data_IF_334358111856
#
_entry.id   IF_334358111856
#
_cell.length_a   1.000
_cell.length_b   1.000
_cell.length_c   1.000
_cell.angle_alpha   90.00
_cell.angle_beta   90.00
_cell.angle_gamma   90.00
#
_symmetry.space_group_name_H-M   'P 1'
#
loop_
_entity.id
_entity.type
_entity.pdbx_description
1 polymer ?
#
# COMPACT_ATOMS: atom_id res chain seq x y z
N UNK A 1 0.72 -10.58 34.78
CA UNK A 1 0.11 -9.72 34.00
C UNK A 1 0.88 -9.35 32.63
N UNK A 2 0.27 -9.67 31.10
CA UNK A 2 0.70 -10.16 30.09
C UNK A 2 1.40 -8.87 29.68
N UNK A 3 2.90 -8.81 29.28
CA UNK A 3 3.93 -7.65 29.17
C UNK A 3 3.23 -6.51 28.32
N UNK A 4 2.92 -5.95 28.56
CA UNK A 4 2.29 -4.48 27.88
C UNK A 4 3.10 -4.20 26.86
N UNK A 5 4.24 -4.50 26.66
CA UNK A 5 5.30 -4.02 25.86
C UNK A 5 5.24 -4.45 24.12
N UNK A 6 4.96 -5.41 24.08
CA UNK A 6 4.57 -6.39 22.68
C UNK A 6 3.54 -5.58 21.69
N UNK A 7 2.68 -5.07 22.14
CA UNK A 7 1.54 -4.15 21.61
C UNK A 7 2.57 -3.26 20.89
N UNK A 8 3.02 -2.36 22.06
CA UNK A 8 3.56 -1.24 21.39
C UNK A 8 5.15 -1.17 20.93
N UNK A 9 5.45 -1.93 20.63
CA UNK A 9 6.47 -2.39 19.74
C UNK A 9 6.08 -2.77 17.96
N UNK A 10 4.60 -3.84 18.25
CA UNK A 10 4.71 -3.80 16.84
C UNK A 10 3.32 -1.84 16.41
N UNK A 11 3.28 -2.08 17.36
CA UNK A 11 2.62 -0.18 17.24
C UNK A 11 4.00 1.00 16.76
N UNK A 12 4.77 0.81 16.88
CA UNK A 12 6.20 1.58 16.37
C UNK A 12 6.49 1.07 14.67
N UNK A 13 6.47 -0.59 15.29
CA UNK A 13 6.62 -0.61 13.18
C UNK A 13 5.64 0.07 12.57
N UNK A 14 4.15 -0.47 12.97
CA UNK A 14 3.73 -0.23 12.31
C UNK A 14 3.65 1.37 11.71
N UNK A 15 3.50 1.93 12.77
CA UNK A 15 4.10 3.67 12.92
C UNK A 15 5.40 4.43 11.90
N UNK A 16 6.27 3.61 12.01
CA UNK A 16 7.58 3.92 10.86
C UNK A 16 6.72 3.55 9.87
N UNK A 17 6.49 2.23 9.08
CA UNK A 17 6.03 1.61 8.13
C UNK A 17 5.04 2.68 7.10
N UNK A 18 4.02 3.69 8.25
CA UNK A 18 2.96 4.29 7.49
C UNK A 18 3.88 5.58 7.53
N UNK A 19 4.58 6.27 7.98
CA UNK A 19 5.18 7.20 8.22
C UNK A 19 4.72 8.03 9.28
N UNK A 20 3.42 7.37 10.40
CA UNK A 20 2.77 8.53 11.24
C UNK A 20 3.64 8.04 12.66
N UNK A 21 2.86 9.08 13.36
CA UNK A 21 3.48 9.06 14.65
C UNK A 21 2.89 7.64 15.79
N UNK A 22 3.75 7.50 16.62
CA UNK A 22 3.40 6.29 17.37
C UNK A 22 1.58 6.48 18.28
N UNK A 23 1.85 8.08 18.65
CA UNK A 23 0.66 8.23 18.86
C UNK A 23 -1.25 8.11 17.94
N UNK A 24 -0.81 8.55 16.45
CA UNK A 24 -1.62 8.45 15.68
C UNK A 24 -1.93 6.72 15.31
N UNK A 25 -0.97 5.83 15.53
CA UNK A 25 -0.69 4.39 15.43
C UNK A 25 -1.85 3.76 16.46
N UNK A 26 -1.67 4.28 18.03
CA UNK A 26 -1.87 4.07 19.12
C UNK A 26 -3.88 3.84 19.30
N UNK A 27 -3.93 5.63 18.71
CA UNK A 27 -5.27 5.88 18.64
C UNK A 27 -6.33 4.85 17.27
N UNK A 28 -5.51 4.66 16.33
CA UNK A 28 -6.14 3.94 15.52
C UNK A 28 -6.60 2.67 15.91
N UNK A 29 -5.24 1.76 16.72
CA UNK A 29 -5.50 0.62 17.10
C UNK A 29 -6.68 0.54 18.61
N UNK A 30 -6.60 1.56 19.20
CA UNK A 30 -7.54 1.75 20.20
C UNK A 30 -9.21 1.62 19.30
N UNK A 31 -9.17 2.64 18.59
CA UNK A 31 -10.23 2.48 17.55
C UNK A 31 -11.04 0.88 16.99
N UNK A 32 -9.99 0.34 16.71
CA UNK A 32 -9.95 -1.21 15.66
C UNK A 32 -10.18 -1.98 16.99
N UNK A 33 -9.94 -1.47 17.77
CA UNK A 33 -10.70 -2.69 19.16
C UNK A 33 -11.94 -3.26 19.26
N UNK A 34 -12.58 -4.65 19.50
CA UNK A 34 -13.71 -4.61 19.05
C UNK A 34 -14.33 -4.38 20.91
N UNK A 35 -15.46 -3.83 20.63
CA UNK A 35 -16.38 -3.49 21.88
C UNK A 35 -16.39 -4.13 23.06
N UNK A 36 -16.70 -5.43 22.20
CA UNK A 36 -16.58 -6.86 23.14
C UNK A 36 -15.41 -7.58 23.49
N UNK A 37 -14.97 -7.78 24.19
CA UNK A 37 -13.71 -8.55 25.11
C UNK A 37 -13.27 -10.38 24.19
N UNK A 38 -12.39 -10.16 23.26
CA UNK A 38 -12.23 -10.94 23.02
C UNK A 38 -10.95 -11.83 23.34
N UNK A 39 -11.35 -12.79 24.52
CA UNK A 39 -9.73 -12.98 25.09
C UNK A 39 -9.05 -14.45 24.60
N UNK A 40 -9.65 -14.86 23.74
CA UNK A 40 -9.38 -16.41 22.80
C UNK A 40 -7.97 -15.93 22.64
N UNK A 41 -7.06 -17.02 22.87
CA UNK A 41 -5.47 -16.93 22.32
C UNK A 41 -5.46 -16.71 20.85
N UNK A 42 -4.66 -16.01 20.11
CA UNK A 42 -4.51 -15.97 18.72
C UNK A 42 -3.54 -17.17 18.65
N UNK A 43 -3.38 -17.49 17.75
CA UNK A 43 -2.15 -18.93 17.52
C UNK A 43 -0.76 -18.29 17.25
N UNK A 44 0.27 -18.91 17.70
CA UNK A 44 2.08 -18.55 17.85
C UNK A 44 1.77 -18.58 16.10
N UNK A 45 0.87 -19.37 15.26
CA UNK A 45 1.38 -19.11 13.45
C UNK A 45 1.19 -17.69 13.10
N UNK A 46 -0.04 -16.85 13.48
CA UNK A 46 -0.78 -15.85 12.97
C UNK A 46 -0.14 -14.80 13.82
N UNK A 47 0.48 -14.89 15.01
CA UNK A 47 1.42 -14.05 15.54
C UNK A 47 2.81 -14.03 14.45
N UNK A 48 3.82 -15.37 14.15
CA UNK A 48 4.45 -14.76 13.69
C UNK A 48 4.79 -14.30 12.12
N UNK A 49 3.53 -15.20 11.45
CA UNK A 49 2.78 -14.09 10.05
C UNK A 49 2.81 -12.96 10.05
N UNK A 50 2.25 -12.13 11.34
CA UNK A 50 2.19 -10.54 11.27
C UNK A 50 3.35 -9.91 11.21
N UNK A 51 3.96 -10.57 12.38
CA UNK A 51 5.84 -10.42 12.67
C UNK A 51 6.80 -10.43 11.35
N UNK A 52 6.69 -11.25 10.45
CA UNK A 52 7.47 -11.60 9.26
C UNK A 52 6.71 -10.16 8.55
N UNK A 53 5.83 -10.13 8.23
CA UNK A 53 4.95 -9.13 7.42
C UNK A 53 5.69 -7.81 8.12
N UNK A 54 5.59 -7.39 8.75
CA UNK A 54 6.29 -6.38 9.78
C UNK A 54 7.70 -6.06 9.15
N UNK A 55 8.59 -7.01 9.71
CA UNK A 55 9.91 -6.75 9.37
C UNK A 55 9.71 -6.82 7.63
N UNK A 56 8.83 -7.72 6.87
CA UNK A 56 9.32 -7.48 5.51
C UNK A 56 9.09 -5.80 5.46
N UNK A 57 7.94 -5.46 5.58
CA UNK A 57 7.45 -3.93 5.40
C UNK A 57 8.56 -2.97 5.80
N UNK A 58 8.97 -3.27 7.36
CA UNK A 58 10.04 -2.03 7.56
C UNK A 58 11.35 -2.09 6.79
N UNK A 59 11.95 -3.37 5.75
CA UNK A 59 12.50 -3.29 5.08
C UNK A 59 12.20 -2.45 3.69
N UNK A 60 11.25 -2.41 3.03
CA UNK A 60 10.64 -1.41 1.75
C UNK A 60 9.77 0.01 2.55
N UNK A 61 10.17 0.40 3.62
CA UNK A 61 9.32 1.63 3.85
C UNK A 61 10.05 2.43 3.57
N UNK A 62 9.59 3.78 2.86
CA UNK A 62 10.84 4.63 2.18
C UNK A 62 10.38 5.74 3.16
N UNK A 63 9.84 5.87 4.42
CA UNK A 63 9.66 6.44 5.02
C UNK A 63 10.86 5.97 6.53
N UNK A 64 11.34 5.09 6.15
CA UNK A 64 12.46 4.56 7.25
C UNK A 64 13.75 3.97 7.16
N UNK A 65 14.72 4.87 8.20
CA UNK A 65 16.48 4.79 7.05
C UNK A 65 16.57 3.33 7.77
N UNK A 66 17.87 2.37 7.50
CA UNK A 66 18.35 1.41 7.51
C UNK A 66 18.62 1.01 9.34
N UNK A 67 19.24 1.86 9.88
CA UNK A 67 19.46 1.74 11.11
C UNK A 67 17.91 1.95 12.50
N UNK A 68 17.06 2.82 11.77
CA UNK A 68 16.07 2.30 12.19
C UNK A 68 15.02 1.10 12.12
N UNK A 69 14.58 1.14 10.53
CA UNK A 69 14.30 -0.40 10.49
C UNK A 69 14.65 -1.59 11.17
N UNK A 70 16.49 -1.68 11.65
CA UNK A 70 17.04 -2.57 12.04
C UNK A 70 16.92 -2.76 13.47
N UNK A 71 17.21 -1.24 14.26
CA UNK A 71 16.31 -1.29 15.94
C UNK A 71 15.15 -1.79 15.73
N UNK A 72 13.79 -1.45 14.92
CA UNK A 72 13.02 -1.61 15.14
C UNK A 72 12.28 -4.00 14.79
N UNK A 73 13.23 -4.04 13.83
CA UNK A 73 12.94 -5.52 13.66
C UNK A 73 13.42 -6.19 15.08
N UNK A 74 14.97 -5.65 15.39
CA UNK A 74 15.30 -6.18 17.05
C UNK A 74 14.06 -6.75 17.77
N UNK A 75 13.36 -5.63 18.45
CA UNK A 75 12.09 -5.58 19.36
C UNK A 75 11.52 -6.70 18.72
N UNK A 76 10.62 -6.14 17.36
CA UNK A 76 10.13 -7.79 16.83
C UNK A 76 10.68 -9.06 17.10
N UNK A 77 11.71 -9.32 17.10
CA UNK A 77 12.47 -10.62 17.48
C UNK A 77 12.13 -10.97 18.86
N UNK A 78 12.61 -9.95 19.62
CA UNK A 78 12.20 -10.04 21.06
C UNK A 78 10.71 -10.76 21.58
N UNK A 79 10.00 -10.28 20.77
CA UNK A 79 8.54 -10.47 21.03
C UNK A 79 8.38 -12.25 20.16
N UNK A 80 8.90 -11.99 19.23
CA UNK A 80 9.07 -13.98 18.43
C UNK A 80 9.95 -14.78 19.68
N UNK A 81 10.89 -14.50 20.62
CA UNK A 81 11.49 -15.39 21.43
C UNK A 81 10.78 -15.29 22.83
N UNK A 82 9.72 -14.70 23.10
CA UNK A 82 9.23 -14.46 24.27
C UNK A 82 7.87 -15.08 23.89
N UNK A 83 7.24 -15.86 25.06
CA UNK A 83 6.07 -16.20 24.65
C UNK A 83 4.57 -15.34 24.72
N UNK A 84 4.57 -14.47 24.01
CA UNK A 84 3.93 -13.26 23.79
C UNK A 84 2.51 -13.95 23.28
N UNK A 85 1.47 -13.42 24.24
CA UNK A 85 0.01 -13.61 24.23
C UNK A 85 -0.57 -12.47 23.98
N UNK A 86 -1.21 -12.53 22.17
CA UNK A 86 -2.37 -12.13 22.13
C UNK A 86 -3.57 -12.22 22.02
N UNK A 87 -4.55 -11.35 22.65
CA UNK A 87 -5.86 -12.05 22.15
C UNK A 87 -6.35 -11.69 21.18
N UNK A 88 -7.20 -12.54 20.86
CA UNK A 88 -7.41 -12.62 18.81
C UNK A 88 -8.14 -11.08 18.50
N UNK A 89 -8.96 -10.43 19.98
CA UNK A 89 -9.28 -9.19 19.96
C UNK A 89 -7.53 -8.24 19.52
N UNK A 90 -6.99 -8.22 20.07
CA UNK A 90 -5.57 -7.06 19.82
C UNK A 90 -5.28 -7.79 18.04
N UNK A 91 -5.06 -8.44 18.57
CA UNK A 91 -4.49 -9.18 16.65
C UNK A 91 -5.50 -8.65 15.48
N UNK A 92 -6.62 -9.03 15.74
CA UNK A 92 -7.70 -8.12 15.33
C UNK A 92 -7.30 -6.91 14.69
N UNK A 93 -7.64 -6.46 16.00
CA UNK A 93 -6.98 -4.57 15.77
C UNK A 93 -5.33 -4.14 15.39
N UNK A 94 -4.41 -4.77 15.75
CA UNK A 94 -3.00 -4.65 15.08
C UNK A 94 -3.15 -4.97 13.74
N UNK A 95 -3.88 -6.19 12.78
CA UNK A 95 -3.95 -6.10 11.84
C UNK A 95 -4.96 -5.38 10.56
N UNK A 96 -5.97 -5.04 11.48
CA UNK A 96 -6.81 -3.73 10.99
C UNK A 96 -6.13 -2.48 10.98
N UNK A 97 -5.20 -1.54 11.86
CA UNK A 97 -4.20 -1.09 11.83
C UNK A 97 -3.35 -0.77 10.30
N UNK A 98 -2.70 -2.07 10.53
CA UNK A 98 -1.66 -2.32 9.55
C UNK A 98 -2.16 -2.24 7.79
N UNK A 99 -3.35 -2.67 7.67
CA UNK A 99 -4.14 -2.79 6.40
C UNK A 99 -5.06 -1.41 5.69
N UNK A 100 -5.49 -0.67 6.91
CA UNK A 100 -6.44 0.31 6.97
C UNK A 100 -5.12 1.60 6.77
N UNK A 101 -4.21 1.65 7.03
CA UNK A 101 -3.52 2.91 6.94
C UNK A 101 -2.63 2.85 5.99
N UNK A 102 -3.13 4.10 5.38
CA UNK A 102 -1.88 4.46 3.98
C UNK A 102 -0.93 4.50 4.22
N UNK A 103 0.34 4.05 3.36
CA UNK A 103 1.41 3.98 3.66
C UNK A 103 2.06 5.89 3.06
N UNK A 104 2.66 6.45 3.87
CA UNK A 104 3.24 7.99 3.57
C UNK A 104 4.39 7.60 2.87
N UNK A 105 4.45 7.59 1.12
CA UNK A 105 5.34 8.04 0.58
C UNK A 105 6.37 9.46 0.74
N UNK A 106 7.34 9.48 1.47
CA UNK A 106 8.42 10.87 1.77
C UNK A 106 8.24 11.33 0.21
N UNK A 107 7.86 12.57 0.03
CA UNK A 107 8.00 13.81 -1.18
C UNK A 107 9.01 14.01 -0.91
N UNK A 108 10.07 13.41 -1.84
CA UNK A 108 11.54 14.13 -2.11
C UNK A 108 11.67 15.15 -2.16
N UNK A 109 12.39 16.88 -2.03
CA UNK A 109 12.54 17.67 -2.95
C UNK A 109 13.64 17.28 -3.62
N UNK A 110 13.31 18.13 -4.93
CA UNK A 110 14.63 17.57 -6.57
C UNK A 110 14.10 18.93 -6.85
N UNK A 111 15.35 18.70 -7.58
CA UNK A 111 14.87 19.99 -9.05
C UNK A 111 14.74 19.66 -9.81
N UNK A 112 13.47 20.42 -10.59
CA UNK A 112 12.73 20.35 -11.78
C UNK A 112 13.37 19.55 -12.86
N UNK A 113 12.46 18.52 -13.36
CA UNK A 113 13.39 17.88 -14.63
C UNK A 113 12.72 18.71 -15.94
N UNK A 114 13.96 19.13 -16.78
CA UNK A 114 13.65 19.95 -18.17
C UNK A 114 13.62 18.64 -19.20
N UNK A 115 12.29 18.82 -19.50
CA UNK A 115 12.12 17.38 -20.90
C UNK A 115 12.51 18.24 -21.86
N UNK A 116 13.53 17.44 -22.71
CA UNK A 116 13.38 17.86 -23.98
C UNK A 116 12.57 18.21 -25.44
N UNK A 117 12.21 18.35 -26.60
CA UNK A 117 11.02 18.57 -26.97
C UNK A 117 10.61 17.60 -27.10
N UNK A 118 9.40 17.00 -26.88
CA UNK A 118 8.89 15.84 -26.87
C UNK A 118 7.74 15.71 -27.84
N UNK A 119 7.44 14.46 -28.64
CA UNK A 119 6.26 14.76 -29.73
C UNK A 119 4.84 14.82 -28.46
N UNK A 120 4.08 14.57 -29.90
CA UNK A 120 2.56 15.19 -29.18
C UNK A 120 2.31 14.25 -27.91
N UNK A 121 2.23 12.94 -28.72
CA UNK A 121 1.81 11.61 -27.11
C UNK A 121 2.38 11.50 -26.31
N UNK A 122 3.38 11.95 -26.51
CA UNK A 122 4.26 11.74 -24.95
C UNK A 122 4.05 13.39 -24.23
N UNK A 123 3.81 14.18 -24.73
CA UNK A 123 3.56 15.31 -23.93
C UNK A 123 2.02 14.85 -23.48
N UNK A 124 1.04 14.62 -24.20
CA UNK A 124 -0.37 14.34 -23.60
C UNK A 124 -0.22 12.92 -22.37
N UNK A 125 0.38 12.17 -22.56
CA UNK A 125 0.64 11.05 -21.14
C UNK A 125 1.22 11.85 -20.46
N UNK A 126 2.39 12.32 -20.25
CA UNK A 126 3.18 13.46 -18.99
C UNK A 126 1.92 14.29 -18.51
N UNK A 127 1.15 14.80 -19.26
CA UNK A 127 0.13 15.57 -18.90
C UNK A 127 -0.97 14.59 -18.05
N UNK A 128 -1.18 13.85 -18.55
CA UNK A 128 -2.37 12.91 -17.77
C UNK A 128 -1.46 12.11 -16.40
N UNK A 129 -0.38 11.91 -16.51
CA UNK A 129 0.49 11.61 -15.05
C UNK A 129 0.19 12.67 -14.43
N UNK A 130 0.87 13.73 -14.29
CA UNK A 130 0.32 14.72 -13.50
C UNK A 130 -0.64 15.39 -13.04
N UNK A 131 -1.63 15.35 -14.04
CA UNK A 131 -3.35 15.12 -13.46
C UNK A 131 -3.86 13.86 -12.67
N UNK A 132 -2.94 12.73 -12.45
CA UNK A 132 -2.92 11.78 -11.61
C UNK A 132 -2.62 11.88 -10.10
N UNK A 133 -1.30 12.95 -10.31
CA UNK A 133 -1.06 13.55 -8.85
C UNK A 133 -1.74 14.41 -8.09
N UNK A 134 -2.61 15.02 -9.16
CA UNK A 134 -3.70 16.15 -8.30
C UNK A 134 -4.69 15.30 -7.99
N UNK A 135 -5.33 13.93 -7.96
CA UNK A 135 -6.12 13.03 -6.89
C UNK A 135 -5.95 12.68 -5.74
N UNK A 136 -4.54 13.39 -5.38
CA UNK A 136 -3.83 12.69 -4.39
C UNK A 136 -4.14 11.18 -4.07
N UNK A 137 -3.59 10.29 -4.58
CA UNK A 137 -3.94 8.78 -4.77
C UNK A 137 -2.70 8.66 -4.74
N UNK A 138 -1.95 7.15 -3.62
CA UNK A 138 -0.65 7.17 -4.11
C UNK A 138 -0.45 6.44 -5.36
N UNK A 139 0.57 6.72 -6.09
CA UNK A 139 0.79 6.05 -7.59
C UNK A 139 2.38 6.40 -7.10
N UNK A 140 3.08 5.33 -7.93
CA UNK A 140 4.65 5.44 -8.54
C UNK A 140 4.71 5.23 -10.05
N UNK A 141 5.55 5.81 -10.28
CA UNK A 141 6.46 5.88 -12.03
C UNK A 141 7.06 4.42 -12.44
N UNK A 142 6.74 3.92 -12.83
CA UNK A 142 7.87 2.53 -13.30
C UNK A 142 7.88 2.61 -14.83
N UNK A 143 8.99 1.77 -15.48
CA UNK A 143 9.16 1.43 -16.44
C UNK A 143 9.86 2.43 -17.56
N UNK A 144 9.78 2.71 -18.23
CA UNK A 144 10.58 3.22 -19.44
C UNK A 144 10.23 4.86 -18.95
N UNK A 145 9.38 5.16 -18.23
CA UNK A 145 9.12 6.93 -18.37
C UNK A 145 9.71 7.35 -16.77
N UNK A 146 9.67 6.23 -15.87
CA UNK A 146 10.64 6.54 -14.86
C UNK A 146 11.95 6.36 -15.15
N UNK A 147 12.97 5.92 -15.70
CA UNK A 147 14.05 5.52 -16.28
C UNK A 147 14.51 6.65 -17.49
N UNK A 148 13.35 7.21 -17.97
CA UNK A 148 14.01 8.42 -18.84
C UNK A 148 13.88 9.20 -17.76
N UNK A 149 12.96 9.70 -16.67
CA UNK A 149 13.77 10.83 -15.62
C UNK A 149 14.95 10.23 -15.06
N UNK A 150 15.15 9.42 -14.60
CA UNK A 150 16.18 9.31 -14.15
C UNK A 150 17.43 9.61 -14.84
N UNK A 151 17.55 9.13 -15.82
CA UNK A 151 18.60 9.86 -17.21
C UNK A 151 18.56 11.31 -17.14
N UNK A 152 17.35 11.82 -17.85
CA UNK A 152 17.41 13.33 -18.00
C UNK A 152 17.67 14.06 -16.47
N UNK A 153 17.53 13.62 -15.21
CA UNK A 153 18.13 13.78 -13.69
C UNK A 153 19.35 13.95 -14.13
N UNK A 154 20.43 13.30 -14.19
CA UNK A 154 21.69 13.08 -14.64
C UNK A 154 22.14 13.40 -15.78
N UNK A 155 21.69 14.21 -16.50
CA UNK A 155 22.29 14.84 -18.05
C UNK A 155 22.59 13.79 -19.19
N UNK A 156 21.64 12.37 -19.17
CA UNK A 156 21.75 11.73 -20.28
C UNK A 156 20.23 11.83 -20.77
N UNK A 157 20.73 12.54 -22.38
CA UNK A 157 19.57 12.96 -22.89
C UNK A 157 19.22 11.74 -24.33
N UNK A 158 20.21 10.68 -24.42
CA UNK A 158 20.17 9.98 -25.34
C UNK A 158 19.12 8.65 -25.25
N UNK A 159 18.08 8.86 -24.91
CA UNK A 159 17.05 7.79 -24.35
C UNK A 159 16.08 7.67 -25.19
N UNK A 160 15.66 6.25 -25.37
CA UNK A 160 14.85 5.86 -26.48
C UNK A 160 13.87 5.72 -25.97
N UNK A 161 12.63 6.86 -26.58
CA UNK A 161 11.25 7.19 -26.12
C UNK A 161 10.25 6.37 -26.23
N UNK A 162 9.83 6.11 -25.08
CA UNK A 162 8.73 5.14 -24.39
C UNK A 162 7.26 5.96 -24.92
N UNK A 163 6.75 5.28 -25.15
CA UNK A 163 5.24 5.56 -25.89
C UNK A 163 3.92 5.24 -25.00
N UNK A 164 4.41 4.48 -24.18
CA UNK A 164 3.13 4.09 -23.21
C UNK A 164 3.66 4.84 -21.64
N UNK A 165 3.25 4.36 -20.85
CA UNK A 165 3.33 5.14 -19.36
C UNK A 165 2.87 3.79 -18.39
N UNK A 166 3.87 3.63 -17.71
CA UNK A 166 3.57 2.28 -16.86
C UNK A 166 3.57 3.22 -15.39
N UNK A 167 2.14 2.71 -14.52
CA UNK A 167 2.16 3.34 -12.87
C UNK A 167 1.77 2.19 -12.17
N UNK A 168 2.18 2.11 -11.51
CA UNK A 168 1.60 1.51 -10.29
C UNK A 168 0.95 2.21 -9.16
N UNK A 169 -0.55 1.80 -9.28
CA UNK A 169 -1.43 2.58 -7.69
C UNK A 169 -1.54 1.86 -6.63
N UNK A 170 -1.24 1.98 -5.57
CA UNK A 170 -1.97 1.91 -4.00
C UNK A 170 -3.18 1.59 -4.13
N UNK A 171 -3.66 0.52 -4.29
CA UNK A 171 -5.41 0.01 -4.22
C UNK A 171 -5.48 -0.12 -2.71
N UNK A 172 -6.20 0.74 -2.10
CA UNK A 172 -6.80 0.20 -0.42
C UNK A 172 -8.12 -0.29 -0.51
N UNK A 173 -9.07 -1.59 -0.53
CA UNK A 173 -9.67 -1.70 -0.49
C UNK A 173 -10.09 -1.63 1.11
N UNK A 174 -10.91 -0.55 1.35
CA UNK A 174 -11.69 -0.82 3.13
C UNK A 174 -13.02 -1.63 2.47
N UNK A 175 -12.94 -2.93 2.32
CA UNK A 175 -13.77 -3.59 2.78
C UNK A 175 -14.90 -3.22 4.00
N UNK A 176 -15.69 -2.48 4.40
CA UNK A 176 -16.95 -1.81 4.53
C UNK A 176 -17.79 -2.76 4.05
N UNK A 177 -18.60 -3.84 4.78
CA UNK A 177 -19.38 -4.53 3.94
C UNK A 177 -20.52 -3.44 3.76
N UNK A 178 -20.76 -3.71 2.05
CA UNK A 178 -21.52 -2.68 1.47
C UNK A 178 -22.81 -2.22 2.08
N UNK A 179 -23.41 -1.11 2.81
CA UNK A 179 -24.25 -0.59 2.19
C UNK A 179 -23.79 0.19 1.16
N UNK A 180 -24.73 -0.66 -0.55
CA UNK A 180 -24.77 -0.05 -1.84
C UNK A 180 -24.45 1.22 -1.72
N UNK A 181 -23.23 1.86 -2.49
CA UNK A 181 -23.26 3.32 -3.46
C UNK A 181 -23.80 3.36 -4.62
N UNK A 182 -24.73 3.55 -5.16
CA UNK A 182 -25.29 3.86 -6.21
C UNK A 182 -24.54 4.89 -7.11
N UNK A 183 -23.48 4.13 -7.91
CA UNK A 183 -22.89 5.24 -9.25
C UNK A 183 -22.42 4.81 -10.33
N UNK A 184 -22.92 4.33 -11.21
CA UNK A 184 -22.25 3.72 -12.43
C UNK A 184 -21.71 4.93 -12.95
N UNK A 185 -20.41 5.22 -13.27
CA UNK A 185 -19.79 6.08 -14.38
C UNK A 185 -18.79 4.57 -14.98
N UNK A 186 -19.13 4.26 -15.78
CA UNK A 186 -18.39 3.50 -17.16
C UNK A 186 -17.82 5.08 -18.06
N UNK A 187 -16.26 4.92 -18.04
CA UNK A 187 -16.22 5.74 -19.21
C UNK A 187 -16.55 5.31 -20.72
N UNK A 188 -17.28 6.50 -21.27
CA UNK A 188 -17.81 6.12 -23.16
C UNK A 188 -16.61 5.48 -23.81
N UNK A 189 -17.13 4.31 -24.47
CA UNK A 189 -16.28 4.02 -25.47
C UNK A 189 -16.14 5.05 -26.78
N UNK A 190 -14.67 5.14 -26.55
CA UNK A 190 -14.18 5.63 -27.94
C UNK A 190 -14.26 4.93 -28.82
N UNK A 191 -14.23 4.38 -29.99
CA UNK A 191 -14.46 3.20 -31.01
C UNK A 191 -13.11 2.96 -31.49
N UNK A 192 -12.58 1.51 -31.30
CA UNK A 192 -11.81 0.81 -32.13
C UNK A 192 -12.35 -0.28 -32.05
N UNK A 193 -12.47 -1.19 -33.27
CA UNK A 193 -13.23 -2.51 -33.62
C UNK A 193 -12.46 -3.54 -32.83
N UNK A 194 -12.37 -4.50 -32.51
CA UNK A 194 -11.90 -5.92 -32.17
C UNK A 194 -11.99 -6.32 -33.24
N UNK A 195 -10.91 -7.72 -33.78
CA UNK A 195 -11.49 -8.94 -34.33
C UNK A 195 -11.51 -9.66 -33.17
N UNK A 196 -12.31 -11.19 -33.31
CA UNK A 196 -12.69 -11.86 -32.42
C UNK A 196 -11.56 -12.64 -31.99
N UNK A 197 -11.13 -13.48 -30.50
CA UNK A 197 -11.87 -14.90 -30.69
C UNK A 197 -11.77 -14.79 -28.66
N UNK A 198 -13.39 -15.59 -27.89
CA UNK A 198 -12.88 -17.02 -26.89
C UNK A 198 -13.95 -16.53 -26.25
N UNK A 199 -14.63 -17.66 -26.28
CA UNK A 199 -15.91 -17.91 -25.96
C UNK A 199 -15.92 -17.93 -24.08
N UNK A 200 -17.18 -17.13 -23.23
CA UNK A 200 -17.29 -17.21 -22.39
C UNK A 200 -18.25 -18.56 -21.89
N UNK A 201 -18.09 -19.28 -21.69
CA UNK A 201 -18.98 -20.32 -21.06
C UNK A 201 -19.65 -20.72 -19.31
N UNK A 202 -20.39 -19.33 -19.15
CA UNK A 202 -20.27 -19.61 -17.65
C UNK A 202 -22.19 -20.19 -17.70
N UNK A 203 -22.26 -21.26 -17.02
CA UNK A 203 -23.51 -21.62 -16.41
C UNK A 203 -23.81 -21.31 -15.37
N UNK A 204 -24.43 -20.55 -14.80
CA UNK A 204 -25.17 -20.45 -13.62
C UNK A 204 -26.76 -20.48 -13.55
N UNK A 205 -27.77 -21.64 -13.13
CA UNK A 205 -28.73 -21.71 -13.03
C UNK A 205 -28.98 -22.45 -11.81
N UNK A 206 -29.86 -21.19 -10.85
CA UNK A 206 -30.53 -21.00 -9.63
C UNK A 206 -31.83 -21.98 -10.04
N UNK A 207 -31.91 -23.30 -9.25
CA UNK A 207 -33.62 -23.70 -8.97
C UNK A 207 -33.60 -23.72 -7.52
N UNK A 208 -34.63 -22.97 -6.93
CA UNK A 208 -35.60 -23.07 -5.51
C UNK A 208 -36.27 -24.13 -5.69
N UNK A 209 -36.59 -25.43 -4.89
CA UNK A 209 -37.78 -25.62 -4.44
C UNK A 209 -37.11 -26.17 -3.10
#
# INVERSE_FOLDING_TARGET
MADRRAPVEILAAIAAITGQTLEDAREAYEEAKPHRRDDRPTSSEDIASLLVQLKTRLGLAPAVDIREAAELRAGLDTILGEDAVFGSGEFAALSAVLRRTPEHVPTVDREPVAFPPLPDHQAQMWKTLIGLEELGHPWALVGGQMTMLHCLENGVTAIRPTDDGDIVVGVWTSATRSEKPAATCAPESSGRRRPATATALASCAAKTR
#
